data_IF_225624367914
#
_entry.id   IF_225624367914
#
_cell.length_a   1.000
_cell.length_b   1.000
_cell.length_c   1.000
_cell.angle_alpha   90.00
_cell.angle_beta   90.00
_cell.angle_gamma   90.00
#
_symmetry.space_group_name_H-M   'P 1'
#
loop_
_entity.id
_entity.type
_entity.pdbx_description
1 polymer ?
#
# COMPACT_ATOMS: atom_id res chain seq x y z
N UNK A 1 -11.08 -23.25 -3.66
CA UNK A 1 -10.60 -22.18 -4.61
C UNK A 1 -11.03 -20.68 -4.51
N UNK A 2 -12.33 -20.12 -5.91
CA UNK A 2 -13.13 -18.56 -5.35
C UNK A 2 -13.28 -18.53 -3.68
N UNK A 3 -14.29 -19.24 -3.21
CA UNK A 3 -14.67 -18.73 -1.58
C UNK A 3 -13.64 -18.85 -0.68
N UNK A 4 -12.63 -20.08 -0.91
CA UNK A 4 -11.58 -19.98 -0.21
C UNK A 4 -11.06 -18.58 -0.27
N UNK A 5 -10.55 -18.23 -1.17
CA UNK A 5 -9.80 -16.64 -1.36
C UNK A 5 -10.18 -15.34 -0.83
N UNK A 6 -11.84 -15.70 -0.86
CA UNK A 6 -13.04 -14.74 -0.49
C UNK A 6 -12.80 -14.72 1.36
N UNK A 7 -12.57 -16.06 1.63
CA UNK A 7 -12.39 -15.91 3.26
C UNK A 7 -11.08 -15.40 3.67
N UNK A 8 -10.32 -15.98 3.11
CA UNK A 8 -8.55 -15.16 3.45
C UNK A 8 -8.63 -13.95 3.77
N UNK A 9 -8.98 -13.31 2.53
CA UNK A 9 -9.25 -11.80 1.91
C UNK A 9 -10.09 -11.06 3.37
N UNK A 10 -11.13 -11.76 3.36
CA UNK A 10 -11.96 -11.86 5.07
C UNK A 10 -10.89 -12.09 6.53
N UNK A 11 -10.19 -12.79 6.18
CA UNK A 11 -9.73 -13.21 7.89
C UNK A 11 -8.36 -12.08 7.16
N UNK A 12 -7.69 -11.86 6.83
CA UNK A 12 -7.04 -10.74 6.26
C UNK A 12 -6.96 -9.14 6.47
N UNK A 13 -8.44 -9.07 6.35
CA UNK A 13 -9.20 -7.78 6.99
C UNK A 13 -8.91 -7.60 8.14
N UNK A 14 -9.96 -8.55 8.72
CA UNK A 14 -9.86 -9.05 10.90
C UNK A 14 -8.16 -9.05 10.95
N UNK A 15 -7.52 -9.24 10.86
CA UNK A 15 -6.01 -9.07 10.96
C UNK A 15 -5.82 -7.99 10.86
N UNK A 16 -5.86 -7.10 10.13
CA UNK A 16 -5.32 -5.55 9.72
C UNK A 16 -5.96 -4.54 10.54
N UNK A 17 -7.22 -4.74 10.76
CA UNK A 17 -8.10 -4.22 11.70
C UNK A 17 -7.58 -4.44 13.00
N UNK A 18 -6.74 -5.22 13.77
CA UNK A 18 -6.38 -5.30 14.69
C UNK A 18 -5.06 -4.87 14.81
N UNK A 19 -4.15 -4.56 13.89
CA UNK A 19 -2.71 -3.94 13.67
C UNK A 19 -1.77 -5.17 13.90
N UNK A 20 -2.58 -6.51 13.29
CA UNK A 20 -1.54 -7.52 13.05
C UNK A 20 -1.21 -7.56 11.47
N UNK A 21 -0.03 -6.80 11.11
CA UNK A 21 -0.13 -6.42 9.61
C UNK A 21 0.47 -7.94 9.11
N UNK A 22 1.62 -8.13 9.94
CA UNK A 22 2.55 -9.52 9.28
C UNK A 22 1.22 -10.46 9.03
N UNK A 23 0.62 -10.79 9.61
CA UNK A 23 -0.90 -12.13 9.85
C UNK A 23 -1.12 -11.50 8.17
N UNK A 24 -1.88 -10.02 8.55
CA UNK A 24 -2.83 -9.69 7.54
C UNK A 24 -1.95 -9.88 5.86
N UNK A 25 -0.92 -9.61 5.90
CA UNK A 25 0.02 -9.48 4.42
C UNK A 25 0.17 -10.90 4.10
N UNK A 26 0.22 -12.07 5.04
CA UNK A 26 0.14 -13.89 4.42
C UNK A 26 -1.10 -14.26 3.94
N UNK A 27 -1.41 -13.61 4.58
CA UNK A 27 -3.37 -13.92 4.45
C UNK A 27 -3.67 -13.60 2.97
N UNK A 28 -3.15 -11.97 3.13
CA UNK A 28 -3.57 -11.22 1.57
C UNK A 28 -2.95 -12.26 0.17
N UNK A 29 -1.81 -12.42 0.64
CA UNK A 29 -0.83 -13.19 -0.49
C UNK A 29 -1.34 -14.80 -1.03
N UNK A 30 -1.81 -15.30 -0.04
CA UNK A 30 -2.33 -16.44 -0.12
C UNK A 30 -3.84 -16.17 -0.64
N UNK A 31 -4.48 -15.32 -0.36
CA UNK A 31 -5.94 -15.33 -1.64
C UNK A 31 -5.33 -14.64 -2.51
N UNK A 32 -4.38 -13.92 -2.79
CA UNK A 32 -4.06 -12.94 -3.64
C UNK A 32 -3.45 -14.69 -5.24
N UNK A 33 -2.99 -15.23 -4.81
CA UNK A 33 -2.83 -16.48 -5.18
C UNK A 33 -4.21 -17.53 -5.86
N UNK A 34 -5.20 -17.24 -5.08
CA UNK A 34 -6.54 -17.80 -5.27
C UNK A 34 -7.81 -16.76 -6.07
N UNK A 35 -7.60 -15.32 -5.73
CA UNK A 35 -8.47 -14.38 -6.36
C UNK A 35 -7.04 -13.35 -7.01
N UNK A 36 -6.95 -13.88 -7.98
CA UNK A 36 -5.75 -12.93 -8.68
C UNK A 36 -6.42 -11.29 -9.55
N UNK A 37 -7.79 -11.62 -9.35
CA UNK A 37 -9.23 -10.56 -10.16
C UNK A 37 -8.83 -9.82 -9.23
N UNK A 38 -9.02 -9.86 -8.18
CA UNK A 38 -9.63 -9.02 -6.86
C UNK A 38 -8.47 -7.90 -6.80
N UNK A 39 -9.10 -6.66 -7.65
CA UNK A 39 -7.81 -5.15 -7.23
C UNK A 39 -7.96 -5.17 -5.73
N UNK A 40 -8.67 -5.42 -4.52
CA UNK A 40 -8.77 -4.77 -3.63
C UNK A 40 -7.91 -5.57 -2.99
N UNK A 41 -7.99 -6.94 -2.96
CA UNK A 41 -6.74 -8.01 -2.74
C UNK A 41 -5.31 -7.29 -2.21
N UNK A 42 -5.12 -6.37 -3.82
CA UNK A 42 -3.59 -6.29 -4.14
C UNK A 42 -3.79 -4.40 -3.42
N UNK A 43 -4.91 -3.73 -3.50
CA UNK A 43 -4.52 -2.31 -2.49
C UNK A 43 -4.42 -2.87 -1.26
N UNK A 44 -5.08 -3.49 -0.53
CA UNK A 44 -4.92 -4.25 1.02
C UNK A 44 -3.32 -4.52 1.52
N UNK A 45 -3.13 -5.27 0.20
CA UNK A 45 -1.63 -5.77 0.73
C UNK A 45 -0.54 -4.74 0.43
N UNK A 46 -1.06 -4.16 -0.57
CA UNK A 46 -0.02 -2.74 -0.52
C UNK A 46 0.21 -1.97 0.89
N UNK A 47 -1.42 -1.56 0.94
CA UNK A 47 -1.65 -0.83 2.38
C UNK A 47 -0.56 -1.03 3.51
N UNK A 48 -1.26 -2.72 3.83
CA UNK A 48 -0.19 -3.66 4.90
C UNK A 48 1.46 -3.72 5.10
N UNK A 49 2.16 -3.68 3.79
CA UNK A 49 3.20 -3.52 3.34
C UNK A 49 3.40 -2.30 3.36
N UNK A 50 3.17 -0.80 3.17
CA UNK A 50 2.91 0.04 3.36
C UNK A 50 2.89 0.40 4.73
N UNK A 51 2.39 0.34 5.79
CA UNK A 51 2.21 0.41 7.08
C UNK A 51 3.78 -0.45 7.84
N UNK A 52 4.13 -1.40 7.10
CA UNK A 52 5.40 -2.37 7.89
C UNK A 52 5.87 -1.56 7.82
N UNK A 53 6.40 -1.05 6.33
CA UNK A 53 7.31 0.02 6.03
C UNK A 53 8.23 0.73 6.68
N UNK A 54 7.26 1.68 7.10
CA UNK A 54 6.56 3.06 7.76
C UNK A 54 7.06 2.46 9.06
N UNK A 55 6.19 1.91 9.95
CA UNK A 55 6.67 1.59 11.38
C UNK A 55 8.06 0.76 11.46
N UNK A 56 8.72 0.11 10.29
CA UNK A 56 10.43 -0.34 10.17
C UNK A 56 11.08 0.85 10.46
N UNK A 57 10.86 2.16 9.56
CA UNK A 57 11.42 3.29 9.32
C UNK A 57 11.66 3.79 11.17
N UNK A 58 10.54 3.73 11.66
CA UNK A 58 10.70 4.44 13.20
C UNK A 58 11.35 3.20 14.11
N UNK A 59 11.90 2.23 13.13
CA UNK A 59 12.86 1.22 14.47
C UNK A 59 14.29 1.39 13.98
N UNK A 60 14.82 2.18 13.56
CA UNK A 60 16.13 2.44 13.14
C UNK A 60 17.36 2.63 14.57
N UNK A 61 16.64 2.73 15.61
CA UNK A 61 17.73 2.76 16.40
C UNK A 61 17.67 1.36 17.27
N UNK A 62 17.60 0.07 16.35
CA UNK A 62 17.80 -1.01 17.13
C UNK A 62 18.38 -2.02 15.63
N UNK A 63 19.76 -1.30 15.44
CA UNK A 63 20.25 -2.24 14.82
C UNK A 63 21.03 -3.61 15.32
N UNK A 64 20.41 -4.26 14.86
CA UNK A 64 21.20 -5.85 14.56
C UNK A 64 20.62 -6.93 13.70
N UNK A 65 20.88 -7.07 12.25
CA UNK A 65 20.40 -8.29 11.58
C UNK A 65 19.65 -7.84 10.43
N UNK A 66 19.50 -6.72 9.74
CA UNK A 66 18.59 -6.85 8.75
C UNK A 66 19.40 -7.93 7.28
N UNK A 67 17.91 -8.96 7.50
CA UNK A 67 17.87 -10.23 6.54
C UNK A 67 16.53 -9.84 5.76
N UNK A 68 17.16 -9.30 4.54
CA UNK A 68 15.77 -9.59 3.73
C UNK A 68 15.48 -7.79 3.14
N UNK A 69 15.81 -6.81 3.79
CA UNK A 69 14.40 -5.60 4.34
C UNK A 69 14.28 -4.92 2.95
N UNK A 70 14.63 -5.24 1.97
CA UNK A 70 14.35 -4.98 0.46
C UNK A 70 13.06 -4.72 0.03
N UNK A 71 12.60 -5.70 0.81
CA UNK A 71 10.96 -6.16 0.76
C UNK A 71 9.65 -5.42 1.24
N UNK A 72 9.64 -4.88 1.91
CA UNK A 72 8.21 -3.88 2.31
C UNK A 72 7.73 -2.52 1.47
N UNK A 73 8.92 -1.46 1.26
CA UNK A 73 8.44 -0.79 0.16
C UNK A 73 7.92 -1.09 -1.03
N UNK A 74 8.81 -1.82 -1.74
CA UNK A 74 8.64 -2.36 -3.16
C UNK A 74 7.54 -3.15 -2.91
N UNK A 75 6.97 -3.94 -1.94
CA UNK A 75 6.10 -4.63 -2.35
C UNK A 75 5.14 -3.90 -1.73
N UNK A 76 5.00 -3.07 -1.52
CA UNK A 76 3.92 -1.32 -1.10
C UNK A 76 3.57 -1.43 -2.20
N UNK A 77 4.66 -0.27 -3.33
CA UNK A 77 4.45 0.11 -4.49
C UNK A 77 3.87 -0.57 -5.59
N UNK A 78 4.06 -2.26 -5.55
CA UNK A 78 4.26 -2.87 -6.64
C UNK A 78 2.81 -3.98 -6.14
N UNK A 79 2.35 -3.89 -4.96
CA UNK A 79 0.91 -4.09 -5.05
C UNK A 79 -0.14 -2.78 -5.20
N UNK A 80 0.18 -1.88 -4.82
CA UNK A 80 -0.70 -0.05 -4.92
C UNK A 80 -0.74 -0.06 -6.77
N UNK A 81 0.06 -0.31 -7.54
CA UNK A 81 0.70 -0.01 -8.55
C UNK A 81 -0.57 -0.88 -9.49
N UNK A 82 -0.52 -2.32 -8.98
CA UNK A 82 -0.63 -3.11 -9.66
C UNK A 82 -2.55 -3.23 -9.34
N UNK A 83 -2.53 -2.62 -7.86
CA UNK A 83 -4.40 -1.72 -7.51
C UNK A 83 -4.79 -1.25 -8.32
N UNK A 84 -4.37 0.10 -8.79
CA UNK A 84 -4.61 0.92 -9.76
C UNK A 84 -4.46 0.64 -11.15
N UNK A 85 -3.77 -0.20 -11.50
CA UNK A 85 -4.25 -0.82 -12.80
C UNK A 85 -5.20 -1.47 -13.13
N UNK A 86 -5.70 -2.09 -12.20
CA UNK A 86 -6.52 -3.31 -12.41
C UNK A 86 -7.72 -2.58 -12.10
N UNK A 87 -7.93 -1.49 -10.81
CA UNK A 87 -9.12 -0.34 -10.23
C UNK A 87 -8.38 1.20 -10.98
N UNK A 88 -8.61 1.95 -11.98
CA UNK A 88 -8.09 3.14 -12.60
C UNK A 88 -8.79 4.01 -11.74
N UNK A 89 -9.82 3.58 -10.87
CA UNK A 89 -11.13 4.96 -10.62
C UNK A 89 -10.54 4.66 -9.02
N UNK A 90 -9.50 4.43 -8.74
CA UNK A 90 -9.40 4.10 -7.31
C UNK A 90 -8.42 4.88 -7.13
N UNK A 91 -8.47 5.99 -6.37
CA UNK A 91 -8.03 7.23 -6.67
C UNK A 91 -7.07 6.94 -4.66
N UNK A 92 -7.30 6.14 -4.53
CA UNK A 92 -6.80 5.75 -2.43
C UNK A 92 -5.45 4.97 -3.16
N UNK A 93 -5.53 4.37 -3.86
CA UNK A 93 -4.13 3.81 -4.72
C UNK A 93 -2.86 4.46 -4.84
N UNK A 94 -3.06 6.06 -5.26
CA UNK A 94 -2.73 6.73 -6.09
C UNK A 94 -2.18 8.03 -4.76
N UNK A 95 -2.92 8.09 -3.81
CA UNK A 95 -2.58 8.75 -2.20
C UNK A 95 -1.84 8.11 -1.70
N UNK A 96 -2.11 6.53 -1.49
CA UNK A 96 -0.77 5.54 -0.88
C UNK A 96 0.45 5.65 -1.69
N UNK A 97 0.49 5.51 -2.50
CA UNK A 97 1.68 5.50 -3.78
C UNK A 97 2.66 7.07 -3.21
N UNK A 98 1.74 7.69 -3.08
CA UNK A 98 2.26 9.36 -3.01
C UNK A 98 2.43 9.60 -1.52
N UNK A 99 2.27 9.22 -0.62
CA UNK A 99 2.44 8.76 0.75
C UNK A 99 3.56 8.44 1.05
N UNK A 100 3.91 7.07 0.27
CA UNK A 100 5.10 6.30 0.29
C UNK A 100 6.40 6.68 -0.60
N UNK A 101 6.08 7.31 -1.26
CA UNK A 101 6.72 8.20 -2.04
C UNK A 101 7.49 9.42 -1.64
N UNK A 102 7.26 10.39 -0.55
CA UNK A 102 7.19 10.95 0.19
C UNK A 102 8.00 10.43 1.35
N UNK A 103 7.68 9.45 1.76
CA UNK A 103 8.70 8.59 3.36
C UNK A 103 9.72 8.00 2.29
N UNK A 104 9.84 7.94 1.29
CA UNK A 104 11.28 7.79 0.80
C UNK A 104 12.05 8.80 0.27
N UNK A 105 11.37 10.57 0.76
CA UNK A 105 12.15 11.32 -0.07
C UNK A 105 12.31 11.57 -1.70
N UNK A 106 10.93 10.58 -2.35
CA UNK A 106 11.32 10.85 -3.92
C UNK A 106 10.13 11.29 -4.43
N UNK A 107 9.98 12.68 -3.80
CA UNK A 107 9.52 14.00 -4.34
C UNK A 107 8.88 14.09 -5.77
N UNK A 108 9.64 13.63 -6.77
CA UNK A 108 9.17 13.53 -7.64
C UNK A 108 8.07 12.57 -7.99
N UNK A 109 8.64 11.36 -7.80
CA UNK A 109 6.99 10.24 -7.66
C UNK A 109 6.01 10.75 -6.98
N UNK A 110 6.19 11.46 -5.36
CA UNK A 110 5.35 11.26 -4.96
C UNK A 110 4.38 12.59 -5.26
N UNK A 111 4.84 13.21 -6.23
CA UNK A 111 4.37 14.72 -6.98
C UNK A 111 3.77 14.46 -7.85
N UNK A 112 4.06 12.95 -8.78
CA UNK A 112 3.16 12.39 -9.76
C UNK A 112 2.17 11.84 -9.31
N UNK A 113 2.50 10.94 -8.39
CA UNK A 113 0.93 10.09 -7.39
C UNK A 113 -0.53 10.70 -7.27
N UNK A 114 0.08 11.99 -6.46
CA UNK A 114 -0.81 12.92 -5.97
C UNK A 114 -1.71 13.61 -6.82
N UNK A 115 -0.88 13.96 -7.80
CA UNK A 115 -1.62 14.54 -9.31
C UNK A 115 -2.26 13.57 -10.50
N UNK A 116 -2.16 12.46 -9.93
CA UNK A 116 -3.01 11.21 -10.84
C UNK A 116 -3.96 11.37 -9.76
N UNK A 117 -3.90 10.74 -8.31
CA UNK A 117 -5.09 10.59 -7.44
C UNK A 117 -5.91 12.09 -7.66
N UNK A 118 -5.53 13.55 -7.59
CA UNK A 118 -6.16 14.45 -7.74
C UNK A 118 -6.95 14.82 -9.25
N UNK A 119 -6.62 14.09 -9.95
CA UNK A 119 -7.49 14.13 -11.32
C UNK A 119 -8.28 13.55 -11.26
N UNK A 120 -8.23 12.13 -11.10
CA UNK A 120 -9.16 11.39 -10.87
C UNK A 120 -10.32 11.91 -9.02
N UNK A 121 -10.21 11.91 -8.41
CA UNK A 121 -11.15 12.60 -7.43
C UNK A 121 -10.54 13.88 -6.99
N UNK A 122 -11.29 15.32 -7.40
CA UNK A 122 -10.43 16.54 -7.31
C UNK A 122 -11.51 16.91 -5.98
N UNK A 123 -10.90 17.38 -5.34
CA UNK A 123 -10.87 18.26 -4.13
C UNK A 123 -10.82 17.40 -2.76
N UNK A 124 -9.68 16.94 -2.83
CA UNK A 124 -9.27 15.99 -1.62
C UNK A 124 -8.27 17.35 -1.06
N UNK A 125 -8.40 18.12 -0.11
CA UNK A 125 -7.26 18.89 0.27
C UNK A 125 -6.10 18.26 1.18
N UNK A 126 -6.68 17.65 1.60
CA UNK A 126 -4.97 16.89 2.34
C UNK A 126 -3.91 16.43 1.49
N UNK A 127 -4.63 16.04 0.04
CA UNK A 127 -3.56 15.69 -0.81
C UNK A 127 -2.46 16.53 -1.50
N UNK A 128 -3.90 17.79 -1.69
CA UNK A 128 -2.95 19.32 -2.64
C UNK A 128 -2.40 20.08 -1.88
N UNK A 129 -2.47 20.18 -0.43
CA UNK A 129 -1.53 20.25 0.31
C UNK A 129 -0.49 20.03 0.67
N UNK A 130 -0.52 18.28 0.88
CA UNK A 130 0.91 17.70 0.13
C UNK A 130 1.72 17.83 -0.95
N UNK A 131 0.96 18.05 -1.99
CA UNK A 131 1.40 18.23 -3.50
C UNK A 131 2.11 19.54 -3.14
N UNK A 132 1.55 20.47 -2.66
CA UNK A 132 1.72 22.11 -2.71
C UNK A 132 3.09 21.80 -1.60
N UNK A 133 3.55 21.31 -0.58
CA UNK A 133 4.90 21.11 0.13
C UNK A 133 5.66 20.38 -0.72
N UNK A 134 5.46 19.63 -1.72
CA UNK A 134 6.84 19.13 -2.51
C UNK A 134 7.48 19.96 -3.06
N UNK A 135 7.25 21.33 -3.40
CA UNK A 135 7.64 22.25 -4.39
C UNK A 135 8.70 23.10 -4.12
#
# INVERSE_FOLDING_TARGET
MKKEGIQLKEEAYQAAEKGDLHTAVELYEKASLLCSEDADIFYYLGVAYGELALRDISREELWEDKTDEEDYFENAVKNLLKAAEMAPKNYHAWNNLGLLYKALDWDDKAAEAFERSLKIEPGQEDIMEMLNDLK
#
